data_IF_356495896509
#
_entry.id   IF_356495896509
#
_cell.length_a   1.000
_cell.length_b   1.000
_cell.length_c   1.000
_cell.angle_alpha   90.00
_cell.angle_beta   90.00
_cell.angle_gamma   90.00
#
_symmetry.space_group_name_H-M   'P 1'
#
loop_
_entity.id
_entity.type
_entity.pdbx_description
1 polymer ?
#
# COMPACT_ATOMS: atom_id res chain seq x y z
N UNK A 1 -3.11 11.80 -0.18
CA UNK A 1 -3.05 9.96 0.76
C UNK A 1 -3.03 9.07 -0.60
N UNK A 2 -2.57 8.19 -0.63
CA UNK A 2 -1.83 6.86 -1.32
C UNK A 2 -3.34 6.27 -1.68
N UNK A 3 -4.32 5.67 -0.70
CA UNK A 3 -5.40 5.20 -1.52
C UNK A 3 -6.39 5.94 -2.31
N UNK A 4 -6.41 7.18 -2.05
CA UNK A 4 -7.33 7.43 -2.93
C UNK A 4 -6.21 8.20 -4.35
N UNK A 5 -5.25 8.03 -4.34
CA UNK A 5 -4.25 8.55 -5.64
C UNK A 5 -4.27 7.54 -6.54
N UNK A 6 -4.52 5.89 -5.66
CA UNK A 6 -4.79 4.85 -6.33
C UNK A 6 -5.77 4.43 -7.37
N UNK A 7 -6.85 4.83 -6.47
CA UNK A 7 -8.31 4.81 -6.54
C UNK A 7 -8.50 5.72 -8.14
N UNK A 8 -7.90 6.68 -7.89
CA UNK A 8 -7.87 7.21 -9.14
C UNK A 8 -6.78 6.77 -10.70
N UNK A 9 -5.61 6.35 -10.28
CA UNK A 9 -4.86 5.76 -11.07
C UNK A 9 -6.16 4.57 -11.88
N UNK A 10 -6.54 3.56 -10.68
CA UNK A 10 -7.55 2.21 -11.21
C UNK A 10 -8.28 2.98 -12.34
N UNK A 11 -8.93 3.81 -11.74
CA UNK A 11 -10.06 4.19 -12.83
C UNK A 11 -9.78 4.76 -14.05
N UNK A 12 -8.71 5.62 -14.54
CA UNK A 12 -7.75 5.22 -15.07
C UNK A 12 -7.33 4.72 -16.12
N UNK A 13 -6.84 3.41 -15.51
CA UNK A 13 -6.58 2.24 -16.24
C UNK A 13 -7.55 1.61 -17.10
N UNK A 14 -8.83 1.31 -16.09
CA UNK A 14 -9.95 0.78 -16.30
C UNK A 14 -10.55 1.85 -17.91
N UNK A 15 -10.19 2.66 -17.77
CA UNK A 15 -10.92 3.58 -19.09
C UNK A 15 -10.11 3.34 -19.79
N UNK A 16 -8.93 2.55 -19.84
CA UNK A 16 -7.64 2.00 -21.27
C UNK A 16 -8.06 0.70 -20.98
N UNK A 17 -8.55 -0.24 -20.54
CA UNK A 17 -9.09 -1.95 -20.46
C UNK A 17 -7.68 -2.07 -19.99
N UNK A 18 -7.18 -1.76 -18.84
CA UNK A 18 -5.91 -2.23 -18.14
C UNK A 18 -6.51 -2.33 -17.04
N UNK A 19 -5.82 -3.49 -16.50
CA UNK A 19 -6.21 -3.68 -14.77
C UNK A 19 -4.74 -3.77 -14.19
N UNK A 20 -5.28 -3.76 -12.91
CA UNK A 20 -4.21 -3.58 -11.88
C UNK A 20 -4.73 -4.25 -10.70
N UNK A 21 -3.98 -5.61 -10.03
CA UNK A 21 -4.35 -5.82 -8.80
C UNK A 21 -3.15 -5.07 -7.74
N UNK A 22 -3.89 -4.54 -6.69
CA UNK A 22 -3.58 -3.69 -5.71
C UNK A 22 -3.70 -4.50 -3.94
N UNK A 23 -2.87 -4.32 -3.49
CA UNK A 23 -2.68 -5.29 -2.22
C UNK A 23 -2.41 -4.18 -0.72
N UNK A 24 -3.15 -3.84 0.03
CA UNK A 24 -2.54 -2.44 0.76
C UNK A 24 -2.27 -4.40 2.20
N UNK A 25 -1.17 -3.78 2.86
CA UNK A 25 -0.16 -4.64 3.81
C UNK A 25 -0.16 -4.02 4.96
N UNK A 26 -0.82 -3.87 5.96
CA UNK A 26 -0.55 -3.61 6.95
C UNK A 26 0.83 -3.72 7.40
N UNK A 27 1.26 -2.65 8.44
CA UNK A 27 2.58 -2.53 9.05
C UNK A 27 2.08 -2.80 10.72
N UNK A 28 1.20 -2.40 10.98
CA UNK A 28 0.80 -2.87 12.41
C UNK A 28 -0.67 -3.39 12.35
N UNK A 29 -0.59 -5.08 12.15
CA UNK A 29 -1.21 -6.15 12.18
C UNK A 29 -2.17 -6.74 13.65
N UNK A 30 -1.11 -5.96 14.60
CA UNK A 30 -1.54 -5.69 16.10
C UNK A 30 -3.35 -5.16 16.36
N UNK A 31 -3.25 -3.82 15.75
CA UNK A 31 -4.67 -3.02 15.71
C UNK A 31 -5.17 -3.21 14.69
N UNK A 32 -4.75 -3.50 13.40
CA UNK A 32 -5.66 -3.45 11.76
C UNK A 32 -5.69 -4.91 11.74
N UNK A 33 -7.00 -5.28 12.38
CA UNK A 33 -7.71 -6.53 11.90
C UNK A 33 -8.27 -6.51 11.03
N UNK A 34 -8.91 -7.71 10.30
CA UNK A 34 -9.08 -8.17 9.17
C UNK A 34 -10.67 -7.55 9.00
N UNK A 35 -11.32 -7.26 9.78
CA UNK A 35 -12.26 -6.41 10.35
C UNK A 35 -12.30 -5.16 9.58
N UNK A 36 -10.79 -4.66 10.68
CA UNK A 36 -10.82 -3.11 10.43
C UNK A 36 -10.47 -2.67 8.93
N UNK A 37 -9.45 -3.49 8.50
CA UNK A 37 -8.97 -3.42 7.24
C UNK A 37 -9.48 -3.24 5.95
N UNK A 38 -10.87 -4.40 6.27
CA UNK A 38 -12.19 -4.63 5.22
C UNK A 38 -12.98 -3.25 5.23
N UNK A 39 -13.41 -3.04 6.43
CA UNK A 39 -14.04 -1.31 6.37
C UNK A 39 -13.26 -0.67 5.88
N UNK A 40 -12.06 -0.11 6.36
CA UNK A 40 -11.10 1.00 5.79
C UNK A 40 -11.14 0.91 4.24
N UNK A 41 -10.86 -0.43 3.88
CA UNK A 41 -10.17 -0.56 2.21
C UNK A 41 -11.84 0.16 1.88
N UNK A 42 -12.92 -0.73 1.65
CA UNK A 42 -14.33 -0.59 1.45
C UNK A 42 -14.93 1.19 1.47
N UNK A 43 -14.30 1.61 2.20
CA UNK A 43 -14.49 3.58 1.72
C UNK A 43 -13.82 4.17 1.00
N UNK A 44 -12.71 3.35 -0.09
CA UNK A 44 -12.27 4.01 -0.95
C UNK A 44 -12.91 3.27 -2.14
N UNK A 45 -12.86 4.03 -3.55
CA UNK A 45 -13.24 3.77 -4.75
C UNK A 45 -12.35 2.67 -5.33
N UNK A 46 -12.65 1.62 -5.78
CA UNK A 46 -11.76 0.97 -6.57
C UNK A 46 -11.99 -0.84 -5.85
N UNK A 47 -10.94 -1.61 -6.08
CA UNK A 47 -10.68 -2.66 -5.50
C UNK A 47 -9.34 -3.06 -5.13
N UNK A 48 -9.50 -2.78 -3.96
CA UNK A 48 -7.97 -3.37 -2.68
C UNK A 48 -8.06 -4.54 -2.16
N UNK A 49 -7.51 -5.51 -1.81
CA UNK A 49 -6.97 -6.50 -1.18
C UNK A 49 -6.24 -6.12 0.18
N UNK A 50 -6.91 -6.63 1.01
CA UNK A 50 -6.01 -6.59 2.51
C UNK A 50 -5.37 -7.14 2.63
N UNK A 51 -4.39 -7.55 2.87
CA UNK A 51 -3.07 -8.31 3.62
C UNK A 51 -2.98 -8.63 4.82
N UNK A 52 -2.76 -9.25 5.77
CA UNK A 52 -2.26 -9.22 7.15
C UNK A 52 -1.66 -10.45 7.76
N UNK A 53 -0.78 -10.31 8.57
CA UNK A 53 0.09 -11.55 9.10
C UNK A 53 0.44 -12.06 10.46
N UNK A 54 1.53 -12.64 10.99
CA UNK A 54 2.06 -12.17 12.02
C UNK A 54 3.06 -10.99 11.88
N UNK A 55 3.11 -10.18 13.13
CA UNK A 55 3.79 -9.13 13.31
C UNK A 55 5.51 -9.22 12.64
N UNK A 56 5.80 -10.41 13.01
CA UNK A 56 7.68 -11.02 12.84
C UNK A 56 7.47 -10.68 11.04
N UNK A 57 6.47 -11.63 10.90
CA UNK A 57 6.54 -11.62 8.95
C UNK A 57 6.11 -10.31 8.62
N UNK A 58 5.24 -9.81 8.77
CA UNK A 58 5.37 -8.51 8.33
C UNK A 58 6.20 -7.35 8.13
N UNK A 59 6.97 -7.37 9.11
CA UNK A 59 8.79 -6.52 9.67
C UNK A 59 9.41 -7.09 8.99
N UNK A 60 9.69 -8.68 8.68
CA UNK A 60 10.78 -8.82 7.75
C UNK A 60 10.22 -8.58 6.25
N UNK A 61 8.93 -8.83 5.95
CA UNK A 61 8.77 -8.45 4.39
C UNK A 61 9.22 -7.01 4.31
N UNK A 62 8.46 -5.49 5.19
CA UNK A 62 8.82 -4.40 4.92
C UNK A 62 10.17 -4.40 4.73
N UNK A 63 10.90 -5.02 5.71
CA UNK A 63 12.43 -4.49 5.50
C UNK A 63 12.71 -4.51 4.39
N UNK A 64 13.18 -5.86 4.05
CA UNK A 64 13.18 -7.02 2.36
C UNK A 64 12.61 -5.67 1.19
N UNK A 65 12.24 -4.81 1.24
CA UNK A 65 11.57 -3.72 0.45
C UNK A 65 11.97 -2.65 0.97
N UNK A 66 13.20 -2.14 1.93
CA UNK A 66 13.39 -1.00 2.73
C UNK A 66 12.46 -0.03 2.90
N UNK A 67 11.55 -0.91 3.72
CA UNK A 67 10.55 -0.04 4.37
C UNK A 67 10.48 0.32 5.61
N UNK A 68 10.71 1.55 6.37
CA UNK A 68 10.98 1.42 7.61
C UNK A 68 9.63 1.99 8.60
N UNK A 69 9.74 1.46 9.78
CA UNK A 69 8.46 1.50 10.50
C UNK A 69 8.73 1.52 11.86
N UNK A 70 8.45 2.38 12.83
CA UNK A 70 8.64 2.26 14.10
C UNK A 70 7.42 2.53 15.05
N UNK A 71 7.33 2.25 16.15
CA UNK A 71 5.83 2.99 17.29
C UNK A 71 6.60 3.60 17.72
N UNK A 72 5.84 4.57 18.01
CA UNK A 72 5.79 5.89 18.26
C UNK A 72 4.85 5.91 20.02
N UNK A 73 5.05 5.97 21.26
CA UNK A 73 4.39 6.01 22.20
C UNK A 73 4.16 7.63 22.63
N UNK A 74 2.97 7.75 23.27
CA UNK A 74 2.52 9.12 23.98
C UNK A 74 2.52 9.00 25.08
N UNK A 75 3.00 10.12 25.77
CA UNK A 75 2.48 10.32 27.41
C UNK A 75 1.50 9.00 27.66
N UNK A 76 0.35 8.56 27.25
CA UNK A 76 -0.55 8.02 27.54
C UNK A 76 -0.72 6.88 27.68
N UNK A 77 0.18 6.03 26.99
CA UNK A 77 0.77 4.95 26.43
C UNK A 77 0.10 4.43 25.27
N UNK A 78 -0.80 4.91 24.57
CA UNK A 78 -0.95 4.91 23.13
C UNK A 78 0.19 5.16 22.13
N UNK A 79 0.39 4.34 21.10
CA UNK A 79 1.11 4.41 20.25
C UNK A 79 0.47 4.77 18.76
N UNK A 80 1.84 5.28 18.01
CA UNK A 80 1.45 5.44 16.45
C UNK A 80 2.67 4.86 15.83
N UNK A 81 2.24 4.67 14.68
CA UNK A 81 2.81 3.51 13.77
C UNK A 81 3.81 4.96 12.55
N UNK A 82 4.74 5.19 12.49
CA UNK A 82 5.76 5.95 12.13
C UNK A 82 6.42 5.26 10.62
N UNK A 83 5.89 5.34 9.23
CA UNK A 83 6.63 5.11 8.44
C UNK A 83 6.52 5.17 7.06
N UNK A 84 7.57 5.07 5.99
CA UNK A 84 7.46 5.28 4.71
C UNK A 84 6.43 4.52 4.44
N UNK A 85 5.91 5.12 3.69
CA UNK A 85 4.36 4.57 2.52
C UNK A 85 4.89 4.58 0.91
N UNK A 86 5.81 3.80 0.32
CA UNK A 86 5.67 3.59 -1.16
C UNK A 86 4.90 2.59 -1.71
N UNK A 87 4.36 3.30 -2.74
CA UNK A 87 3.38 1.41 -3.49
C UNK A 87 5.00 0.93 -4.35
N UNK A 88 4.89 -0.59 -4.09
CA UNK A 88 5.56 -1.29 -4.51
C UNK A 88 5.05 -2.15 -6.03
N UNK A 89 6.01 -1.68 -7.51
CA UNK A 89 5.35 -2.31 -8.08
C UNK A 89 5.94 -3.66 -8.32
N UNK A 90 5.39 -5.05 -8.60
CA UNK A 90 5.95 -6.47 -8.86
C UNK A 90 5.19 -6.89 -9.64
N UNK A 91 5.89 -7.71 -10.88
CA UNK A 91 5.78 -8.10 -12.16
C UNK A 91 6.07 -9.66 -11.49
N UNK A 92 5.15 -10.60 -11.75
CA UNK A 92 5.62 -11.83 -11.82
C UNK A 92 6.20 -12.43 -10.51
N UNK A 93 5.69 -11.52 -9.36
CA UNK A 93 6.04 -11.93 -7.70
C UNK A 93 7.51 -11.02 -7.61
N UNK A 94 7.99 -10.44 -8.37
CA UNK A 94 9.15 -9.79 -8.31
C UNK A 94 9.20 -8.02 -8.47
N UNK A 95 10.18 -7.45 -7.47
CA UNK A 95 10.21 -6.10 -7.33
C UNK A 95 10.88 -5.99 -8.46
N UNK A 96 10.02 -4.90 -9.21
CA UNK A 96 10.37 -3.86 -10.27
C UNK A 96 10.47 -2.17 -10.65
N UNK A 97 9.69 -1.50 -9.66
CA UNK A 97 9.38 -0.25 -9.80
C UNK A 97 8.50 0.27 -8.41
N UNK A 98 9.09 1.26 -8.02
CA UNK A 98 8.30 1.81 -6.61
C UNK A 98 7.65 3.30 -7.31
N UNK A 99 6.84 3.82 -6.38
CA UNK A 99 5.59 4.77 -6.25
C UNK A 99 5.80 5.46 -5.38
N UNK A 100 6.30 6.83 -5.38
CA UNK A 100 6.93 7.63 -3.74
C UNK A 100 5.54 8.82 -3.78
N UNK A 101 5.80 9.68 -3.04
CA UNK A 101 4.76 10.80 -2.50
C UNK A 101 5.55 12.08 -3.59
N UNK A 102 6.41 11.50 -4.20
CA UNK A 102 6.76 12.87 -5.30
C UNK A 102 6.95 12.13 -6.65
N UNK A 103 6.03 10.96 -6.69
CA UNK A 103 5.37 10.73 -8.07
C UNK A 103 3.95 11.63 -8.27
N UNK A 104 3.94 12.37 -9.21
CA UNK A 104 1.82 12.27 -9.33
C UNK A 104 1.50 11.21 -10.03
N UNK A 105 0.43 11.74 -10.58
CA UNK A 105 -0.47 10.44 -10.87
C UNK A 105 -0.18 9.99 -12.22
N UNK A 106 0.58 11.25 -13.50
CA UNK A 106 0.77 11.29 -14.47
C UNK A 106 1.66 10.16 -14.66
N UNK A 107 2.88 10.13 -13.79
CA UNK A 107 4.08 9.83 -13.85
C UNK A 107 3.84 8.45 -12.27
N UNK A 108 3.17 8.38 -12.23
CA UNK A 108 2.94 6.98 -11.59
C UNK A 108 1.86 6.06 -12.42
N UNK A 109 1.11 6.34 -13.23
CA UNK A 109 0.54 5.68 -14.16
C UNK A 109 1.54 5.53 -15.29
N UNK A 110 2.67 6.20 -15.91
CA UNK A 110 3.59 5.89 -16.86
C UNK A 110 4.66 4.63 -16.14
N UNK A 111 5.05 5.10 -14.53
CA UNK A 111 6.02 3.18 -14.02
C UNK A 111 4.78 2.75 -14.77
N UNK A 112 3.75 2.77 -14.17
CA UNK A 112 3.09 1.37 -14.14
C UNK A 112 2.82 0.65 -15.40
N UNK A 113 2.41 1.95 -16.59
CA UNK A 113 2.31 1.17 -18.04
C UNK A 113 3.42 0.28 -18.52
N UNK A 114 4.36 0.77 -17.94
CA UNK A 114 5.98 0.39 -18.34
C UNK A 114 5.74 -1.06 -18.41
N UNK A 115 5.32 -1.71 -17.04
CA UNK A 115 5.35 -3.24 -16.72
C UNK A 115 3.92 -4.16 -16.83
N UNK A 116 2.96 -3.01 -17.93
CA UNK A 116 1.85 -4.05 -18.21
C UNK A 116 1.76 -4.79 -19.50
#
# INVERSE_FOLDING_TARGET
>A
MTLNKLSIILERLEKENKTLKVFFISIDPERDTPEIMRDYLNSFAGKFTGITGEPEKIFKLSQSWGITSQKIFSEEGEYTVNHSSPVILLKSGKYVDRITHLDDIKTSIKKIKKYL
#
